data_IF_829314231552
#
_entry.id   IF_829314231552
#
_cell.length_a   1.000
_cell.length_b   1.000
_cell.length_c   1.000
_cell.angle_alpha   90.00
_cell.angle_beta   90.00
_cell.angle_gamma   90.00
#
_symmetry.space_group_name_H-M   'P 1'
#
loop_
_entity.id
_entity.type
_entity.pdbx_description
1 polymer ?
#
# COMPACT_ATOMS: atom_id res chain seq x y z
N UNK A 1 -7.78 12.36 15.46
CA UNK A 1 -6.96 11.75 13.96
C UNK A 1 -7.61 11.97 12.54
N UNK A 2 -6.72 12.37 11.65
CA UNK A 2 -7.59 12.33 10.67
C UNK A 2 -7.87 11.82 10.16
N UNK A 3 -9.42 11.75 9.03
CA UNK A 3 -9.81 10.10 8.58
C UNK A 3 -9.16 9.91 7.76
N UNK A 4 -9.30 8.86 6.49
CA UNK A 4 -8.74 8.50 5.60
C UNK A 4 -8.94 9.35 4.40
N UNK A 5 -10.79 10.13 4.00
CA UNK A 5 -11.39 10.79 3.36
C UNK A 5 -10.57 12.09 3.21
N UNK A 6 -10.72 12.44 4.61
CA UNK A 6 -9.18 13.96 5.15
C UNK A 6 -7.94 13.86 4.87
N UNK A 7 -7.60 12.52 4.89
CA UNK A 7 -6.03 12.58 4.32
C UNK A 7 -6.09 12.33 2.93
N UNK A 8 -7.40 11.86 2.39
CA UNK A 8 -7.02 12.18 0.86
C UNK A 8 -7.44 13.40 0.23
N UNK A 9 -8.76 14.18 0.45
CA UNK A 9 -8.74 15.63 0.45
C UNK A 9 -7.79 16.60 0.20
N UNK A 10 -7.08 16.27 1.62
CA UNK A 10 -5.98 16.97 1.64
C UNK A 10 -4.25 16.88 0.67
N UNK A 11 -4.20 15.38 0.44
CA UNK A 11 -3.05 15.20 -0.71
C UNK A 11 -4.37 15.55 -2.18
N UNK A 12 -5.49 15.77 -2.63
CA UNK A 12 -5.43 16.34 -3.65
C UNK A 12 -5.85 17.94 -3.99
N UNK A 13 -6.16 18.52 -2.60
CA UNK A 13 -5.73 20.13 -2.56
C UNK A 13 -4.47 20.15 -2.84
N UNK A 14 -3.46 19.73 -2.07
CA UNK A 14 -2.17 20.14 -1.92
C UNK A 14 -1.04 19.88 -3.74
N UNK A 15 -1.68 19.00 -4.45
CA UNK A 15 -1.25 18.58 -5.45
C UNK A 15 -2.11 19.39 -6.22
N UNK A 16 -3.18 20.21 -6.49
CA UNK A 16 -3.38 20.69 -7.39
C UNK A 16 -2.80 22.57 -7.02
N UNK A 17 -2.88 22.71 -5.75
CA UNK A 17 -1.78 23.78 -5.84
C UNK A 17 -0.82 23.75 -6.38
N UNK A 18 -0.17 22.58 -6.05
CA UNK A 18 1.67 22.65 -6.50
C UNK A 18 1.76 22.56 -8.45
N UNK A 19 0.41 21.96 -8.90
CA UNK A 19 0.42 21.87 -10.05
C UNK A 19 -0.03 22.84 -11.13
N UNK A 20 -1.34 23.63 -10.31
CA UNK A 20 -2.11 24.33 -11.34
C UNK A 20 -1.26 26.33 -10.93
N UNK A 21 -0.97 26.38 -9.51
CA UNK A 21 -0.34 27.78 -9.03
C UNK A 21 -1.85 28.71 -9.26
N UNK A 22 -0.98 29.32 -10.03
CA UNK A 22 -1.80 30.93 -9.75
C UNK A 22 -2.61 30.88 -11.75
N UNK A 23 -2.82 29.44 -12.00
CA UNK A 23 -3.59 28.81 -13.12
C UNK A 23 -2.47 28.43 -14.08
N UNK A 24 -3.30 27.30 -14.74
CA UNK A 24 -3.16 26.85 -16.12
C UNK A 24 -3.12 27.53 -17.55
N UNK A 25 -1.74 28.34 -17.76
CA UNK A 25 -1.85 29.58 -18.70
C UNK A 25 -2.06 28.84 -19.84
N UNK A 26 -1.38 27.59 -19.81
CA UNK A 26 -1.89 26.97 -21.21
C UNK A 26 -3.23 26.57 -22.16
N UNK A 27 -4.10 26.36 -20.85
CA UNK A 27 -5.22 25.87 -21.05
C UNK A 27 -6.10 26.93 -21.17
N UNK A 28 -6.10 28.03 -19.98
CA UNK A 28 -6.53 29.61 -20.26
C UNK A 28 -6.43 30.20 -21.56
N UNK A 29 -5.25 30.48 -22.06
CA UNK A 29 -5.16 30.70 -23.26
C UNK A 29 -5.91 29.98 -24.48
N UNK A 30 -5.67 29.15 -24.66
CA UNK A 30 -5.91 28.11 -25.91
C UNK A 30 -7.62 28.03 -25.82
N UNK A 31 -8.27 27.37 -24.75
CA UNK A 31 -9.82 26.94 -24.36
C UNK A 31 -10.44 27.84 -23.92
N UNK A 32 -11.74 28.11 -24.95
CA UNK A 32 -12.76 28.49 -24.62
C UNK A 32 -13.33 28.25 -23.43
N UNK A 33 -13.90 28.94 -22.33
CA UNK A 33 -14.26 28.67 -20.91
C UNK A 33 -15.77 27.99 -21.09
N UNK A 34 -16.41 28.11 -22.20
CA UNK A 34 -17.63 27.36 -22.56
C UNK A 34 -17.58 26.16 -23.30
N UNK A 35 -16.19 26.11 -23.65
CA UNK A 35 -15.95 24.27 -24.38
C UNK A 35 -16.23 23.59 -23.29
N UNK A 36 -17.09 22.58 -24.37
CA UNK A 36 -17.06 21.13 -23.47
C UNK A 36 -16.25 20.15 -24.29
N UNK A 37 -16.29 18.78 -23.33
CA UNK A 37 -15.11 18.14 -24.13
C UNK A 37 -15.24 16.65 -23.59
N UNK A 38 -15.15 15.80 -23.79
CA UNK A 38 -14.87 14.37 -23.75
C UNK A 38 -13.94 13.44 -23.88
N UNK A 39 -13.00 13.06 -23.19
CA UNK A 39 -11.32 11.97 -22.85
C UNK A 39 -11.89 10.44 -21.96
N UNK A 40 -11.19 10.02 -22.79
CA UNK A 40 -10.93 8.68 -22.04
C UNK A 40 -9.26 8.46 -21.78
N UNK A 41 -9.56 7.08 -20.61
CA UNK A 41 -8.65 6.67 -20.17
C UNK A 41 -7.96 5.55 -20.59
N UNK A 42 -6.67 5.74 -21.64
CA UNK A 42 -6.58 4.80 -22.35
C UNK A 42 -4.90 3.64 -21.75
N UNK A 43 -5.58 2.96 -21.63
CA UNK A 43 -4.43 1.69 -20.58
C UNK A 43 -3.29 1.43 -21.73
N UNK A 44 -2.05 1.87 -21.56
CA UNK A 44 -0.74 1.61 -22.29
C UNK A 44 0.10 -0.01 -22.34
N UNK A 45 0.16 -0.32 -21.23
CA UNK A 45 0.75 -1.73 -20.08
C UNK A 45 -0.35 -2.79 -19.54
N UNK A 46 0.10 -3.72 -19.97
CA UNK A 46 -0.88 -5.15 -19.48
C UNK A 46 -0.21 -4.94 -17.79
N UNK A 47 -1.47 -5.18 -16.55
CA UNK A 47 -1.46 -4.74 -15.55
C UNK A 47 -2.96 -5.11 -14.59
N UNK A 48 -3.00 -4.49 -13.29
CA UNK A 48 -4.10 -4.55 -12.80
C UNK A 48 -4.63 -3.23 -12.41
N UNK A 49 -5.59 -2.64 -12.78
CA UNK A 49 -6.28 -1.27 -12.81
C UNK A 49 -6.67 -0.92 -11.10
N UNK A 50 -5.84 0.00 -10.53
CA UNK A 50 -6.04 0.30 -9.06
C UNK A 50 -6.16 2.55 -9.45
N UNK A 51 -7.25 2.67 -8.38
CA UNK A 51 -7.34 4.10 -8.18
C UNK A 51 -8.42 4.65 -8.54
N UNK A 52 -9.29 3.74 -9.09
CA UNK A 52 -10.63 4.24 -10.00
C UNK A 52 -11.51 5.38 -8.73
N UNK A 53 -11.50 4.95 -7.92
CA UNK A 53 -12.54 5.58 -7.14
C UNK A 53 -11.20 6.82 -6.26
N UNK A 54 -10.50 7.06 -6.64
CA UNK A 54 -9.66 8.06 -6.39
C UNK A 54 -9.29 8.99 -7.63
N UNK A 55 -9.46 8.38 -8.99
CA UNK A 55 -10.10 9.60 -10.25
C UNK A 55 -11.11 10.20 -9.87
N UNK A 56 -12.15 9.61 -9.44
CA UNK A 56 -13.32 10.18 -9.72
C UNK A 56 -13.32 11.11 -8.02
N UNK A 57 -12.92 11.05 -7.10
CA UNK A 57 -12.33 12.01 -6.09
C UNK A 57 -11.49 13.40 -6.66
N UNK A 58 -10.55 13.22 -7.46
CA UNK A 58 -9.90 14.22 -8.13
C UNK A 58 -10.88 14.92 -8.74
N UNK A 59 -11.66 14.25 -9.52
CA UNK A 59 -12.08 15.13 -10.55
C UNK A 59 -13.60 15.61 -10.03
N UNK A 60 -14.27 15.15 -9.23
CA UNK A 60 -15.51 15.65 -8.21
C UNK A 60 -14.73 17.04 -7.18
N UNK A 61 -13.64 16.72 -6.88
CA UNK A 61 -12.68 17.98 -6.00
C UNK A 61 -12.69 19.02 -7.00
N UNK A 62 -12.10 18.69 -8.24
CA UNK A 62 -12.15 20.18 -9.14
C UNK A 62 -13.05 20.36 -9.73
N UNK A 63 -14.47 20.18 -10.18
CA UNK A 63 -15.15 20.75 -11.09
C UNK A 63 -16.78 19.25 -10.96
N UNK A 64 -17.33 19.32 -9.92
CA UNK A 64 -18.20 18.47 -9.77
C UNK A 64 -19.65 18.58 -10.35
N UNK A 65 -19.69 19.09 -11.70
CA UNK A 65 -19.93 18.75 -12.79
C UNK A 65 -19.81 18.27 -14.04
N UNK A 66 -18.07 17.27 -13.76
CA UNK A 66 -17.57 16.27 -14.28
C UNK A 66 -18.56 15.20 -14.55
N UNK A 67 -19.12 14.17 -15.62
CA UNK A 67 -19.41 12.95 -15.54
C UNK A 67 -18.38 12.05 -15.57
N UNK A 68 -18.80 10.99 -14.91
CA UNK A 68 -17.05 10.06 -14.83
C UNK A 68 -17.70 8.56 -15.07
N UNK A 69 -17.77 8.29 -16.38
CA UNK A 69 -18.12 6.75 -16.82
C UNK A 69 -17.36 5.30 -16.22
N UNK A 70 -17.36 4.60 -15.29
CA UNK A 70 -16.34 3.85 -15.47
C UNK A 70 -16.49 2.82 -15.99
N UNK A 71 -15.73 2.18 -16.55
CA UNK A 71 -15.80 0.83 -17.99
C UNK A 71 -15.24 -0.48 -17.18
N UNK A 72 -14.15 -0.25 -16.27
CA UNK A 72 -13.64 -0.98 -15.40
C UNK A 72 -13.10 -1.07 -14.24
N UNK A 73 -13.37 -1.40 -13.40
CA UNK A 73 -13.00 -1.46 -11.72
C UNK A 73 -12.06 -1.32 -11.20
N UNK A 74 -11.53 -1.38 -10.47
CA UNK A 74 -10.05 -1.37 -9.89
C UNK A 74 -10.10 -3.07 -9.53
N UNK A 75 -8.73 -3.46 -9.20
CA UNK A 75 -8.75 -5.05 -8.88
C UNK A 75 -8.73 -5.63 -10.25
N UNK A 76 -9.32 -5.17 -11.17
CA UNK A 76 -9.98 -5.88 -13.09
C UNK A 76 -8.02 -6.12 -13.50
N UNK A 77 -8.17 -6.84 -14.10
CA UNK A 77 -6.58 -7.41 -15.13
C UNK A 77 -6.96 -6.82 -15.99
N UNK A 78 -6.19 -5.80 -16.56
CA UNK A 78 -5.84 -4.45 -17.84
C UNK A 78 -5.13 -5.09 -18.88
N UNK A 79 -5.14 -4.56 -20.21
CA UNK A 79 -4.43 -5.11 -21.38
C UNK A 79 -4.49 -3.51 -22.04
N UNK A 80 -2.95 -3.72 -23.10
CA UNK A 80 -3.22 -2.54 -23.66
C UNK A 80 -3.88 -2.56 -24.56
N UNK A 81 -4.47 -1.29 -24.89
CA UNK A 81 -5.80 -0.97 -25.51
C UNK A 81 -6.93 -0.63 -24.98
N UNK A 82 -6.98 -0.88 -23.36
CA UNK A 82 -8.36 -0.97 -22.58
C UNK A 82 -8.39 0.56 -22.58
N UNK A 83 -9.92 0.75 -22.40
CA UNK A 83 -10.28 2.08 -21.94
C UNK A 83 -10.85 1.69 -20.43
N UNK A 84 -10.27 2.15 -19.09
CA UNK A 84 -10.93 2.27 -18.27
C UNK A 84 -11.65 3.05 -17.66
N UNK A 85 -11.96 4.60 -18.03
CA UNK A 85 -12.77 5.45 -17.76
C UNK A 85 -12.78 6.35 -18.70
N UNK A 86 -13.98 7.08 -19.24
CA UNK A 86 -14.55 7.91 -19.97
C UNK A 86 -15.25 9.20 -18.94
N UNK A 87 -14.57 10.49 -19.78
CA UNK A 87 -15.01 11.52 -18.80
C UNK A 87 -15.69 12.64 -19.88
N UNK A 88 -16.71 13.55 -19.43
CA UNK A 88 -17.16 14.22 -20.02
C UNK A 88 -17.69 15.37 -19.32
N UNK A 89 -17.16 16.39 -19.31
CA UNK A 89 -17.38 17.96 -18.38
C UNK A 89 -16.85 19.22 -19.25
N UNK A 90 -15.94 19.94 -18.55
CA UNK A 90 -15.87 21.35 -19.37
C UNK A 90 -14.61 20.73 -19.96
N UNK A 91 -13.66 21.43 -20.86
CA UNK A 91 -12.39 20.73 -21.68
C UNK A 91 -11.27 21.54 -20.72
N UNK A 92 -11.33 22.88 -19.87
CA UNK A 92 -10.63 23.37 -19.11
C UNK A 92 -10.44 22.51 -17.94
N UNK A 93 -11.43 21.54 -17.26
CA UNK A 93 -11.69 21.20 -16.19
C UNK A 93 -11.00 19.59 -16.77
N UNK A 94 -11.13 19.25 -17.99
CA UNK A 94 -10.67 17.82 -18.12
C UNK A 94 -9.51 18.24 -17.96
N UNK A 95 -7.99 19.04 -18.77
CA UNK A 95 -6.95 19.08 -19.03
C UNK A 95 -6.11 19.31 -17.82
N UNK A 96 -6.62 20.23 -16.83
CA UNK A 96 -6.61 20.49 -15.49
C UNK A 96 -6.40 19.48 -14.65
N UNK A 97 -7.53 18.74 -14.54
CA UNK A 97 -7.27 17.18 -13.63
C UNK A 97 -6.37 16.02 -14.41
N UNK A 98 -5.75 15.97 -15.60
CA UNK A 98 -5.35 15.12 -16.47
C UNK A 98 -3.83 14.62 -16.04
N UNK A 99 -2.99 15.41 -15.23
CA UNK A 99 -2.13 15.01 -14.73
C UNK A 99 -1.75 14.25 -13.04
N UNK A 100 -2.78 14.95 -12.54
CA UNK A 100 -3.05 14.97 -11.39
C UNK A 100 -3.82 13.39 -11.30
N UNK A 101 -4.71 13.15 -11.66
CA UNK A 101 -5.81 11.87 -12.09
C UNK A 101 -4.59 10.73 -12.39
N UNK A 102 -3.52 11.22 -13.60
CA UNK A 102 -2.48 10.12 -14.21
C UNK A 102 -1.71 9.32 -13.49
N UNK A 103 -1.05 10.32 -12.37
CA UNK A 103 -0.16 9.74 -11.47
C UNK A 103 -0.61 9.25 -10.68
N UNK A 104 -1.65 9.70 -9.94
CA UNK A 104 -2.22 8.42 -8.96
C UNK A 104 -2.55 7.28 -9.68
N UNK A 105 -3.10 7.35 -10.70
CA UNK A 105 -3.84 5.83 -11.23
C UNK A 105 -2.47 4.74 -11.65
N UNK A 106 -1.69 5.53 -12.11
CA UNK A 106 -0.54 5.25 -12.64
C UNK A 106 0.26 4.31 -11.68
N UNK A 107 0.02 5.58 -10.50
CA UNK A 107 0.82 4.63 -9.39
C UNK A 107 0.78 4.04 -8.69
N UNK A 108 -0.82 3.58 -8.57
CA UNK A 108 -1.63 3.02 -7.84
C UNK A 108 -1.62 1.24 -8.36
N UNK A 109 -1.91 1.53 -9.62
CA UNK A 109 -1.88 0.37 -10.59
C UNK A 109 -0.48 0.14 -10.74
N UNK A 110 0.76 0.85 -10.41
CA UNK A 110 1.79 -0.02 -10.76
C UNK A 110 2.11 -1.12 -9.16
N UNK A 111 1.48 -0.62 -8.20
CA UNK A 111 1.63 -1.12 -7.14
C UNK A 111 0.71 -2.55 -7.08
N UNK A 112 -0.53 -2.18 -7.58
CA UNK A 112 -1.60 -3.46 -7.66
C UNK A 112 -0.53 -4.41 -8.83
N UNK A 113 0.16 -3.97 -9.71
CA UNK A 113 0.20 -5.28 -10.68
C UNK A 113 1.51 -5.74 -9.79
N UNK A 114 2.47 -5.32 -9.46
CA UNK A 114 3.36 -5.91 -8.18
C UNK A 114 2.96 -6.33 -7.34
N UNK A 115 2.27 -6.36 -6.52
CA UNK A 115 1.22 -7.15 -5.59
C UNK A 115 0.66 -7.99 -6.40
N UNK A 116 0.24 -8.36 -7.08
CA UNK A 116 -0.76 -9.47 -7.64
C UNK A 116 0.63 -10.35 -8.84
N UNK A 117 1.78 -9.90 -9.16
CA UNK A 117 2.63 -11.05 -9.52
C UNK A 117 3.10 -11.50 -7.86
N UNK A 118 3.20 -10.71 -6.77
CA UNK A 118 3.97 -11.25 -5.52
C UNK A 118 2.73 -12.64 -4.80
N UNK A 119 1.57 -11.77 -5.14
CA UNK A 119 0.53 -13.34 -4.44
C UNK A 119 0.39 -14.61 -5.88
N UNK A 120 0.53 -14.19 -6.76
CA UNK A 120 0.73 -15.49 -7.26
C UNK A 120 2.02 -16.47 -7.61
N UNK A 121 2.83 -15.57 -6.77
CA UNK A 121 3.86 -16.60 -6.56
C UNK A 121 3.61 -17.48 -5.37
N UNK A 122 2.79 -16.74 -4.35
CA UNK A 122 2.24 -17.29 -3.25
C UNK A 122 1.36 -18.70 -3.17
N UNK A 123 0.65 -18.72 -4.42
CA UNK A 123 -0.60 -19.41 -4.65
C UNK A 123 -0.37 -20.82 -4.18
N UNK A 124 -0.99 -21.35 -3.84
CA UNK A 124 -1.13 -23.53 -2.95
C UNK A 124 -0.20 -23.34 -1.46
N UNK A 125 0.26 -21.87 -0.81
CA UNK A 125 1.01 -22.38 0.20
C UNK A 125 0.08 -20.69 1.41
N UNK A 126 -0.13 -21.57 2.89
CA UNK A 126 -0.91 -20.55 3.59
C UNK A 126 -0.44 -19.06 3.70
N UNK A 127 0.55 -18.75 3.20
CA UNK A 127 1.68 -17.41 3.63
C UNK A 127 0.73 -16.60 2.61
N UNK A 128 0.55 -14.88 3.39
CA UNK A 128 0.27 -13.34 2.28
C UNK A 128 1.14 -13.14 2.69
N UNK A 129 1.48 -12.14 1.81
CA UNK A 129 2.22 -10.71 1.46
C UNK A 129 1.63 -9.21 2.06
N UNK A 130 2.70 -8.88 3.03
CA UNK A 130 2.19 -7.71 3.61
C UNK A 130 2.90 -6.55 2.82
N UNK A 131 2.44 -5.47 2.82
CA UNK A 131 3.11 -4.35 2.73
C UNK A 131 4.21 -3.79 4.14
N UNK A 132 4.78 -2.47 3.99
CA UNK A 132 5.32 -1.87 4.88
C UNK A 132 4.75 -1.04 5.24
N UNK A 133 5.98 0.25 5.54
CA UNK A 133 5.35 1.73 6.60
C UNK A 133 6.34 2.62 5.33
N UNK A 134 7.58 1.56 4.65
CA UNK A 134 8.06 1.73 3.61
C UNK A 134 7.51 2.60 2.17
N UNK A 135 6.72 3.54 2.53
CA UNK A 135 6.10 4.16 1.65
C UNK A 135 6.17 5.56 0.92
N UNK A 136 5.64 6.30 0.00
CA UNK A 136 6.21 7.72 -0.61
C UNK A 136 5.64 8.89 0.98
N UNK A 137 6.11 9.34 1.45
CA UNK A 137 5.52 10.46 2.38
C UNK A 137 4.55 11.09 1.50
N UNK A 138 3.00 11.41 2.40
CA UNK A 138 1.97 11.53 2.29
C UNK A 138 0.96 10.51 1.49
N UNK A 139 1.62 9.84 0.51
CA UNK A 139 0.46 8.80 -0.15
C UNK A 139 0.32 7.55 0.35
N UNK A 140 0.86 7.22 1.45
CA UNK A 140 0.73 6.16 2.60
C UNK A 140 -0.59 5.70 2.28
N UNK A 141 -1.89 5.97 2.01
CA UNK A 141 -3.01 5.39 2.19
C UNK A 141 -3.29 5.39 0.69
N UNK A 142 -3.18 5.50 -0.29
CA UNK A 142 -3.14 5.00 -1.31
C UNK A 142 -2.49 3.74 -1.77
N UNK A 143 -1.18 3.71 -1.51
CA UNK A 143 -0.56 2.88 -2.02
C UNK A 143 -0.55 1.56 -1.10
N UNK A 144 -1.11 1.58 0.41
CA UNK A 144 -1.72 0.40 1.30
C UNK A 144 -2.88 0.01 0.68
N UNK A 145 -3.67 1.15 -0.17
CA UNK A 145 -4.95 0.87 -0.64
C UNK A 145 -4.58 -0.42 -2.14
N UNK A 146 -3.90 0.03 -2.79
CA UNK A 146 -3.44 -0.40 -4.14
C UNK A 146 -2.88 -1.80 -3.46
N UNK A 147 -1.96 -2.20 -2.42
CA UNK A 147 -1.59 -3.51 -2.23
C UNK A 147 -2.59 -4.35 -1.89
N UNK A 148 -3.74 -3.54 -1.19
CA UNK A 148 -5.08 -4.54 -1.15
C UNK A 148 -5.68 -4.77 -2.57
N UNK A 149 -5.72 -3.84 -3.10
CA UNK A 149 -6.55 -3.96 -4.65
C UNK A 149 -5.58 -5.07 -5.61
N UNK A 150 -4.24 -5.44 -5.29
CA UNK A 150 -3.27 -5.93 -5.76
C UNK A 150 -3.75 -7.86 -5.11
N UNK A 151 -4.43 -8.06 -4.26
CA UNK A 151 -4.72 -9.08 -3.62
C UNK A 151 -3.60 -8.71 -2.40
N UNK A 152 -2.92 -8.20 -1.92
CA UNK A 152 -2.10 -8.30 -0.64
C UNK A 152 -2.81 -7.92 0.70
N UNK A 153 -2.32 -7.77 1.78
CA UNK A 153 -2.39 -7.13 2.87
C UNK A 153 -1.68 -6.01 3.38
N UNK A 154 -2.32 -5.37 4.40
CA UNK A 154 -1.75 -4.29 4.93
C UNK A 154 -1.07 -4.68 6.01
N UNK A 155 0.27 -4.34 6.24
CA UNK A 155 0.89 -4.31 7.71
C UNK A 155 -0.24 -3.13 8.38
N UNK A 156 0.52 -2.61 10.01
CA UNK A 156 0.18 -1.29 9.97
C UNK A 156 0.14 -0.26 9.73
N UNK A 157 -0.82 0.53 9.36
CA UNK A 157 -1.12 1.79 9.04
C UNK A 157 0.52 2.91 9.51
N UNK A 158 0.48 2.85 10.49
CA UNK A 158 1.25 3.72 11.35
C UNK A 158 1.84 3.42 12.41
N UNK A 159 2.13 4.21 13.45
CA UNK A 159 2.83 3.94 14.69
C UNK A 159 1.75 4.31 15.85
N UNK A 160 0.13 4.08 15.61
CA UNK A 160 -1.00 4.03 16.44
C UNK A 160 -1.81 2.13 16.15
N UNK A 161 -1.70 2.16 15.27
CA UNK A 161 -2.44 1.21 15.05
C UNK A 161 -2.16 -0.68 15.65
N UNK A 162 -0.62 -0.18 15.93
CA UNK A 162 -0.28 -1.98 16.68
C UNK A 162 0.88 -1.94 16.97
N UNK A 163 1.58 -2.08 17.85
CA UNK A 163 3.11 -2.07 18.64
C UNK A 163 3.64 -2.59 18.01
N UNK A 164 4.84 -2.22 17.34
CA UNK A 164 6.06 -3.88 16.62
C UNK A 164 6.97 -3.35 17.55
N UNK A 165 7.64 -3.75 18.82
CA UNK A 165 8.98 -3.93 18.84
C UNK A 165 9.78 -4.29 17.97
N UNK A 166 11.16 -3.59 17.68
CA UNK A 166 11.59 -3.54 16.84
C UNK A 166 12.96 -3.77 17.35
N UNK A 167 14.50 -4.12 17.03
CA UNK A 167 15.61 -4.02 17.51
C UNK A 167 15.95 -2.88 18.60
N UNK A 168 16.48 -1.70 18.24
CA UNK A 168 16.28 -0.38 19.38
C UNK A 168 15.27 -0.39 20.36
N UNK A 169 13.79 -0.68 20.26
CA UNK A 169 13.00 -0.94 21.25
C UNK A 169 13.38 -1.85 22.24
N UNK A 170 13.80 -3.11 22.12
CA UNK A 170 14.24 -3.87 22.80
C UNK A 170 15.38 -3.86 23.70
N UNK A 171 16.67 -3.42 23.00
CA UNK A 171 17.75 -2.26 23.47
C UNK A 171 17.74 -1.52 24.07
N UNK A 172 17.01 -0.47 24.14
CA UNK A 172 16.97 0.60 25.12
C UNK A 172 15.61 0.05 25.90
N UNK A 173 14.99 -0.98 25.87
CA UNK A 173 13.92 -1.19 27.48
C UNK A 173 14.74 -1.94 28.37
N UNK A 174 16.03 -2.69 27.02
CA UNK A 174 17.09 -3.39 28.53
C UNK A 174 16.84 -4.65 28.02
N UNK A 175 16.01 -5.38 27.33
CA UNK A 175 15.99 -6.18 26.64
C UNK A 175 13.95 -6.98 26.75
N UNK A 176 14.14 -7.85 26.02
CA UNK A 176 12.29 -8.84 25.63
C UNK A 176 11.87 -8.55 26.68
N UNK A 177 11.89 -8.94 27.51
CA UNK A 177 11.07 -9.07 28.53
C UNK A 177 10.77 -7.75 29.28
N UNK A 178 11.57 -7.17 29.44
CA UNK A 178 11.48 -5.30 29.95
C UNK A 178 10.09 -4.85 28.65
N UNK A 179 10.67 -5.10 27.60
CA UNK A 179 9.76 -4.26 26.34
C UNK A 179 8.62 -5.17 26.19
N UNK A 180 8.23 -6.21 26.61
CA UNK A 180 6.92 -6.99 26.47
C UNK A 180 6.25 -6.21 27.39
N UNK A 181 6.75 -6.26 28.74
CA UNK A 181 6.11 -6.11 30.17
C UNK A 181 5.53 -4.21 29.86
N UNK A 182 6.22 -3.56 29.47
CA UNK A 182 6.16 -1.96 29.21
C UNK A 182 5.26 -1.68 28.70
N UNK A 183 4.76 -2.65 27.55
CA UNK A 183 4.05 -2.60 26.53
C UNK A 183 2.52 -3.09 27.14
N UNK A 184 2.74 -3.97 27.52
CA UNK A 184 1.50 -4.51 28.77
C UNK A 184 0.83 -3.36 29.68
N UNK A 185 1.85 -2.77 30.12
CA UNK A 185 1.54 -1.75 31.52
C UNK A 185 1.17 -0.48 30.69
N UNK A 186 1.85 -0.09 29.26
CA UNK A 186 1.28 0.90 28.73
C UNK A 186 -0.13 0.87 28.40
N UNK A 187 -0.55 -0.18 27.36
CA UNK A 187 -1.71 -0.67 27.07
C UNK A 187 -2.75 -0.60 27.99
N UNK A 188 -2.59 -1.00 29.38
CA UNK A 188 -3.47 -1.16 30.77
C UNK A 188 -3.75 0.44 30.89
N UNK A 189 -2.45 1.13 31.07
CA UNK A 189 -2.80 2.38 31.65
C UNK A 189 -3.77 3.23 30.84
N UNK A 190 -3.32 2.69 28.91
CA UNK A 190 -4.11 3.63 28.50
C UNK A 190 -6.04 3.41 28.01
N UNK A 191 -6.03 2.07 28.49
CA UNK A 191 -7.10 1.39 27.78
C UNK A 191 -7.32 0.98 26.49
N UNK A 192 -5.94 0.77 25.67
CA UNK A 192 -5.99 0.41 24.61
C UNK A 192 -5.71 -1.25 24.57
N UNK A 193 -6.12 -1.63 23.47
CA UNK A 193 -6.29 -3.10 22.73
C UNK A 193 -5.52 -3.18 21.07
N UNK A 194 -4.13 -3.38 21.37
CA UNK A 194 -3.46 -2.86 20.11
C UNK A 194 -2.94 -4.10 19.93
N UNK A 195 -2.84 -5.15 18.62
CA UNK A 195 -1.42 -6.12 18.75
C UNK A 195 0.22 -5.94 19.24
N UNK A 196 0.67 -6.86 19.85
CA UNK A 196 1.93 -6.78 19.84
C UNK A 196 2.74 -7.56 18.74
N UNK A 197 3.58 -7.18 17.97
CA UNK A 197 4.44 -7.68 17.25
C UNK A 197 5.62 -7.94 17.85
N UNK A 198 6.64 -8.45 17.94
CA UNK A 198 8.17 -8.35 17.82
C UNK A 198 9.03 -9.09 16.98
N UNK A 199 10.04 -8.24 16.75
CA UNK A 199 10.80 -8.77 16.17
C UNK A 199 12.49 -9.74 16.63
N UNK A 200 12.41 -10.45 16.06
CA UNK A 200 13.69 -11.38 17.08
C UNK A 200 15.11 -11.43 15.81
N UNK A 201 15.53 -11.60 16.21
CA UNK A 201 17.45 -11.36 15.45
C UNK A 201 17.65 -12.95 15.48
N UNK A 202 17.59 -14.46 16.36
CA UNK A 202 18.21 -14.50 16.55
C UNK A 202 17.49 -16.28 17.45
N UNK A 203 18.11 -17.63 17.74
CA UNK A 203 16.99 -18.62 18.09
C UNK A 203 17.37 -18.37 19.86
N UNK A 204 18.27 -17.42 20.18
CA UNK A 204 18.19 -17.18 21.79
C UNK A 204 16.98 -16.09 21.88
N UNK A 205 16.99 -15.19 21.23
CA UNK A 205 15.71 -14.01 21.06
C UNK A 205 14.28 -14.62 21.20
N UNK A 206 14.27 -15.65 20.06
CA UNK A 206 12.50 -16.35 19.56
C UNK A 206 12.56 -16.94 21.13
N UNK A 207 12.74 -17.60 22.19
CA UNK A 207 13.36 -18.99 23.25
C UNK A 207 12.81 -17.60 23.70
N UNK A 208 13.65 -16.57 24.19
CA UNK A 208 12.82 -15.69 25.50
C UNK A 208 11.65 -15.25 24.94
N UNK A 209 11.25 -14.50 23.99
CA UNK A 209 9.39 -14.51 23.56
C UNK A 209 9.26 -15.62 23.66
N UNK A 210 9.17 -16.94 23.37
CA UNK A 210 8.21 -17.93 23.68
C UNK A 210 8.39 -18.06 25.22
N UNK A 211 9.17 -17.97 25.56
CA UNK A 211 9.18 -18.19 27.47
C UNK A 211 7.90 -17.16 28.23
N UNK A 212 8.46 -15.84 27.67
CA UNK A 212 7.84 -14.73 28.34
C UNK A 212 6.35 -14.90 27.59
N UNK A 213 6.01 -15.60 26.67
CA UNK A 213 4.88 -14.85 25.82
C UNK A 213 4.09 -12.89 26.05
N UNK A 214 3.16 -13.04 25.31
CA UNK A 214 2.56 -12.18 25.48
C UNK A 214 2.49 -11.15 23.93
N UNK A 215 2.81 -11.74 23.47
CA UNK A 215 2.96 -11.18 21.73
C UNK A 215 2.09 -11.93 21.00
N UNK A 216 1.32 -11.02 20.01
CA UNK A 216 0.35 -11.97 19.36
C UNK A 216 0.97 -12.57 17.86
N UNK A 217 2.10 -11.87 17.59
CA UNK A 217 3.12 -12.28 16.18
C UNK A 217 5.30 -11.97 16.52
N UNK A 218 5.51 -13.14 15.79
CA UNK A 218 6.42 -12.98 16.20
C UNK A 218 6.96 -12.61 14.49
N UNK A 219 8.19 -12.02 14.67
CA UNK A 219 8.71 -11.37 12.91
C UNK A 219 10.27 -11.98 13.50
N UNK A 220 10.42 -12.98 12.18
CA UNK A 220 11.78 -13.63 12.16
C UNK A 220 12.07 -12.72 11.13
N UNK A 221 13.25 -11.75 11.62
CA UNK A 221 14.06 -10.72 11.19
C UNK A 221 15.48 -11.20 10.49
N UNK A 222 15.39 -11.50 8.93
CA UNK A 222 16.60 -11.40 8.00
C UNK A 222 17.49 -12.60 8.82
N UNK A 223 16.16 -14.00 8.57
CA UNK A 223 16.30 -15.76 8.93
C UNK A 223 16.26 -15.72 7.73
N UNK A 224 17.55 -17.22 7.26
CA UNK A 224 17.86 -18.08 6.23
C UNK A 224 16.68 -18.40 6.62
N UNK A 225 16.18 -19.52 5.01
CA UNK A 225 15.09 -20.14 4.56
C UNK A 225 15.35 -21.45 5.73
N UNK A 226 16.24 -21.86 5.77
CA UNK A 226 16.26 -23.06 6.75
C UNK A 226 16.13 -23.00 8.30
N UNK A 227 16.76 -21.78 8.40
CA UNK A 227 15.99 -21.19 10.16
C UNK A 227 14.85 -20.53 10.31
N UNK A 228 14.11 -20.15 9.41
CA UNK A 228 12.46 -19.34 8.91
C UNK A 228 12.03 -20.91 9.31
N UNK A 229 12.50 -22.26 8.73
CA UNK A 229 11.94 -23.53 8.87
C UNK A 229 11.80 -23.85 10.42
N UNK A 230 13.12 -23.77 10.77
CA UNK A 230 13.34 -24.05 12.37
C UNK A 230 12.67 -23.66 13.07
N UNK A 231 12.17 -22.13 13.00
CA UNK A 231 11.74 -21.15 13.98
C UNK A 231 10.07 -21.41 13.75
N UNK A 232 9.53 -21.60 12.52
CA UNK A 232 8.25 -22.16 12.64
C UNK A 232 7.87 -23.52 13.30
N UNK A 233 8.74 -24.32 13.45
CA UNK A 233 9.31 -25.94 14.16
C UNK A 233 8.90 -25.35 15.49
N UNK A 234 9.69 -24.44 15.86
CA UNK A 234 9.73 -24.43 17.35
C UNK A 234 8.10 -23.51 17.96
N UNK A 235 8.31 -22.67 16.88
CA UNK A 235 6.57 -21.93 17.65
C UNK A 235 5.32 -22.87 17.25
N UNK A 236 5.67 -23.54 16.74
CA UNK A 236 4.55 -24.88 16.50
C UNK A 236 2.96 -24.09 16.29
N UNK A 237 2.56 -22.72 16.16
CA UNK A 237 1.55 -22.36 15.66
C UNK A 237 0.69 -21.73 17.20
N UNK A 238 1.86 -21.75 18.11
CA UNK A 238 1.20 -20.59 19.34
C UNK A 238 1.19 -19.33 18.66
N UNK A 239 1.76 -18.62 17.92
CA UNK A 239 1.78 -16.98 17.49
C UNK A 239 1.42 -17.10 15.94
N UNK A 240 1.39 -15.92 15.27
CA UNK A 240 1.36 -15.19 14.12
C UNK A 240 2.54 -15.22 14.05
N UNK A 241 3.24 -15.33 12.72
CA UNK A 241 4.68 -15.39 12.09
C UNK A 241 5.29 -14.73 10.59
N UNK A 242 5.75 -13.90 10.87
CA UNK A 242 6.20 -12.61 9.87
C UNK A 242 7.51 -13.22 9.17
N UNK A 243 7.94 -13.63 8.10
CA UNK A 243 9.12 -13.18 7.41
C UNK A 243 9.67 -11.50 6.84
N UNK A 244 10.99 -11.34 7.64
CA UNK A 244 11.23 -9.82 7.09
C UNK A 244 12.39 -9.59 6.75
N UNK A 245 12.95 -8.96 5.78
CA UNK A 245 14.73 -8.87 5.59
C UNK A 245 14.69 -9.41 4.07
N UNK A 246 15.34 -8.52 3.42
CA UNK A 246 15.88 -8.75 2.19
C UNK A 246 15.19 -9.73 1.40
N UNK A 247 14.20 -10.00 1.30
CA UNK A 247 12.87 -11.24 0.92
C UNK A 247 12.98 -10.57 -0.66
N UNK A 248 12.67 -10.77 -1.94
CA UNK A 248 12.38 -10.70 -3.11
C UNK A 248 11.33 -11.48 -3.84
N UNK A 249 10.91 -11.17 -5.08
CA UNK A 249 10.31 -11.91 -5.98
C UNK A 249 10.79 -13.36 -5.99
N UNK A 250 12.29 -13.33 -6.24
CA UNK A 250 12.47 -14.81 -6.58
C UNK A 250 12.57 -15.47 -5.33
N UNK A 251 12.94 -15.06 -4.25
CA UNK A 251 12.89 -15.86 -3.18
C UNK A 251 11.94 -15.99 -2.34
N UNK A 252 10.73 -15.46 -2.16
CA UNK A 252 9.50 -15.18 -1.21
C UNK A 252 9.53 -16.61 -1.48
N UNK A 253 8.65 -17.16 -2.59
CA UNK A 253 8.27 -19.05 -2.97
C UNK A 253 8.91 -19.72 -1.68
N UNK A 254 10.47 -19.39 -1.52
CA UNK A 254 11.26 -20.15 -1.02
C UNK A 254 11.16 -20.54 0.68
N UNK A 255 10.52 -19.05 1.18
CA UNK A 255 10.37 -18.76 2.46
C UNK A 255 8.76 -18.53 2.55
N UNK A 256 8.06 -18.52 1.67
CA UNK A 256 6.49 -19.22 1.69
C UNK A 256 6.14 -20.55 2.58
N UNK A 257 7.20 -21.80 1.74
CA UNK A 257 7.17 -23.16 1.95
C UNK A 257 7.60 -23.63 2.98
N UNK A 258 8.00 -22.69 3.60
CA UNK A 258 8.39 -23.19 5.33
C UNK A 258 7.09 -22.86 5.95
N UNK A 259 5.98 -22.06 5.18
CA UNK A 259 4.64 -22.21 6.44
C UNK A 259 4.94 -21.24 7.25
N UNK A 260 5.42 -20.14 7.35
CA UNK A 260 5.38 -18.78 7.52
C UNK A 260 3.92 -18.34 7.50
N UNK A 261 3.24 -17.49 8.19
CA UNK A 261 1.96 -17.05 8.19
C UNK A 261 2.20 -15.69 7.18
N UNK A 262 2.80 -14.61 7.34
CA UNK A 262 3.03 -13.07 6.83
C UNK A 262 4.28 -13.41 5.92
N UNK A 263 4.34 -13.01 4.65
CA UNK A 263 6.44 -12.13 4.25
C UNK A 263 5.89 -10.65 4.11
N UNK A 264 6.22 -9.76 4.72
CA UNK A 264 6.37 -8.61 4.52
C UNK A 264 7.75 -8.00 3.53
N UNK A 265 7.21 -6.66 2.51
CA UNK A 265 7.82 -6.73 1.09
C UNK A 265 7.71 -5.33 0.93
N UNK A 266 8.62 -4.59 1.11
CA UNK A 266 8.80 -3.21 1.49
C UNK A 266 8.83 -2.79 -0.38
N UNK A 267 9.39 -3.28 -0.95
CA UNK A 267 9.74 -3.34 -2.41
C UNK A 267 8.11 -3.05 -3.12
N UNK A 268 7.08 -3.94 -2.81
CA UNK A 268 5.60 -3.26 -3.28
C UNK A 268 5.34 -2.25 -2.88
N UNK A 269 5.91 -1.17 -2.02
CA UNK A 269 5.72 0.17 -2.23
C UNK A 269 6.84 0.98 -2.57
N UNK A 270 7.87 1.04 -2.33
CA UNK A 270 9.75 2.10 -2.80
C UNK A 270 10.16 1.60 -3.80
N UNK A 271 9.81 0.75 -4.43
CA UNK A 271 10.31 0.50 -5.77
C UNK A 271 9.72 -0.16 -6.76
N UNK A 272 8.44 0.90 -7.35
CA UNK A 272 7.73 0.14 -8.08
C UNK A 272 7.55 1.30 -9.17
N UNK A 273 7.38 1.00 -10.64
CA UNK A 273 7.29 1.40 -11.75
C UNK A 273 5.87 2.03 -11.84
N UNK A 274 5.42 2.92 -12.18
CA UNK A 274 3.94 2.97 -12.72
C UNK A 274 3.64 2.22 -13.78
N UNK A 275 2.19 1.89 -14.09
CA UNK A 275 1.47 1.87 -15.23
C UNK A 275 1.44 2.18 -16.05
N UNK A 276 1.93 2.13 -17.37
CA UNK A 276 1.79 3.27 -18.35
C UNK A 276 0.14 3.08 -18.70
N UNK A 277 -0.20 4.32 -18.88
CA UNK A 277 -1.62 4.87 -19.05
C UNK A 277 -1.63 6.59 -19.66
N UNK A 278 -2.74 6.63 -20.61
CA UNK A 278 -2.96 8.06 -21.00
C UNK A 278 -4.38 8.41 -21.06
N UNK A 279 -4.59 9.90 -21.05
CA UNK A 279 -5.58 10.80 -21.11
C UNK A 279 -6.34 10.97 -22.41
N UNK A 280 -6.85 10.90 -23.39
CA UNK A 280 -6.98 11.37 -24.72
C UNK A 280 -8.40 11.88 -24.81
N UNK A 281 -8.43 13.23 -25.33
CA UNK A 281 -9.56 13.86 -25.96
C UNK A 281 -10.38 12.72 -27.01
N UNK A 282 -11.71 12.64 -26.80
CA UNK A 282 -12.34 11.25 -27.77
C UNK A 282 -13.67 12.31 -28.16
N UNK A 283 -14.43 11.78 -29.32
CA UNK A 283 -15.59 12.09 -29.67
C UNK A 283 -16.70 11.92 -28.85
#
# INVERSE_FOLDING_TARGET
MLSVDQLEDKLIDLAFAEDIGDGDHTTLCCIPDDAMGKSHLLIKEDGVLAGVEMAKKVFARFDPTMKVEVLIQDGTPVKKGDIAIIVTGKTRSLLQTERLMLNIMQRMSGIATMTAKYVKRLEGTKTHILDTRKTTPGLRMLEKQAVKIGGGMNHRIGLFDMILLKDNHIDFAGGIDNAIDRCHAYLKEKGLNLKIEIEVRSFDELDQVLKHGGVNRIMLDNFSVPDTKKAVDIIAGKYETESSGGITYDTIRDYAEQGVDFISVGALTHSVKGLDMSFKACD
#
